data_IF_662541944710
#
_entry.id   IF_662541944710
#
_cell.length_a   1.000
_cell.length_b   1.000
_cell.length_c   1.000
_cell.angle_alpha   90.00
_cell.angle_beta   90.00
_cell.angle_gamma   90.00
#
_symmetry.space_group_name_H-M   'P 1'
#
loop_
_entity.id
_entity.type
_entity.pdbx_description
1 polymer ?
#
# COMPACT_ATOMS: atom_id res chain seq x y z
N UNK A 1 10.58 11.59 -10.54
CA UNK A 1 11.08 11.67 -8.86
C UNK A 1 10.95 10.23 -8.50
N UNK A 2 12.39 9.19 -8.04
CA UNK A 2 11.85 8.05 -7.26
C UNK A 2 11.39 8.51 -6.07
N UNK A 3 10.24 8.58 -5.21
CA UNK A 3 9.71 8.44 -4.65
C UNK A 3 10.03 7.31 -3.57
N UNK A 4 10.36 5.98 -3.19
CA UNK A 4 9.95 4.81 -2.87
C UNK A 4 10.61 4.70 -1.18
N UNK A 5 11.86 5.74 -1.01
CA UNK A 5 11.73 5.02 0.15
C UNK A 5 11.24 5.77 1.38
N UNK A 6 10.72 6.96 0.94
CA UNK A 6 10.02 7.68 1.95
C UNK A 6 8.50 7.98 2.05
N UNK A 7 7.88 7.21 1.53
CA UNK A 7 6.43 7.80 1.13
C UNK A 7 5.81 8.01 2.49
N UNK A 8 4.87 8.10 3.42
CA UNK A 8 4.07 7.92 4.26
C UNK A 8 2.88 9.07 4.20
N UNK A 9 1.60 8.16 4.20
CA UNK A 9 0.15 8.90 3.44
C UNK A 9 -0.35 7.87 4.10
N UNK A 10 -1.66 8.86 5.14
CA UNK A 10 -2.40 8.32 5.95
C UNK A 10 -1.43 7.84 7.83
N UNK A 11 -2.55 6.63 8.19
CA UNK A 11 -1.80 6.20 9.26
C UNK A 11 -0.93 5.22 8.99
N UNK A 12 -1.34 4.05 7.60
CA UNK A 12 -0.56 2.89 7.16
C UNK A 12 -0.22 2.56 5.77
N UNK A 13 -0.22 4.10 4.91
CA UNK A 13 0.89 3.96 3.61
C UNK A 13 2.26 3.94 3.72
N UNK A 14 3.13 3.36 3.70
CA UNK A 14 4.34 3.19 4.13
C UNK A 14 4.96 2.20 4.16
N UNK A 15 6.23 2.47 3.98
CA UNK A 15 7.18 1.07 4.25
C UNK A 15 7.68 0.82 6.22
N UNK A 16 7.49 -0.01 6.78
CA UNK A 16 7.69 -0.13 7.94
C UNK A 16 6.56 0.84 8.74
N UNK A 17 5.59 1.38 8.28
CA UNK A 17 5.07 2.43 9.10
C UNK A 17 3.60 2.00 8.69
N UNK A 18 3.02 1.71 10.00
CA UNK A 18 1.59 1.30 10.00
C UNK A 18 1.08 1.66 11.58
N UNK A 19 -0.82 2.12 11.50
CA UNK A 19 -1.36 2.66 12.42
C UNK A 19 -1.14 1.70 13.66
N UNK A 20 -2.00 2.46 14.82
CA UNK A 20 -2.15 1.37 16.03
C UNK A 20 -3.28 0.74 16.33
N UNK A 21 -3.73 0.06 16.49
CA UNK A 21 -4.81 -0.71 16.99
C UNK A 21 -5.99 -0.21 17.55
N UNK A 22 -6.87 -0.23 16.65
CA UNK A 22 -8.01 0.26 16.58
C UNK A 22 -8.13 1.50 16.02
N UNK A 23 -7.06 2.27 15.63
CA UNK A 23 -6.98 3.36 14.52
C UNK A 23 -7.97 3.51 12.99
N UNK A 24 -8.42 4.45 12.94
CA UNK A 24 -9.34 4.27 11.85
C UNK A 24 -8.48 5.04 10.37
N UNK A 25 -8.58 4.03 9.28
CA UNK A 25 -7.77 5.04 8.35
C UNK A 25 -8.22 6.60 7.78
N UNK A 26 -7.67 7.20 7.53
CA UNK A 26 -7.70 7.98 7.16
C UNK A 26 -8.15 8.72 6.03
N UNK A 27 -8.52 7.55 4.57
CA UNK A 27 -9.39 7.76 3.41
C UNK A 27 -9.75 6.35 3.47
N UNK A 28 -10.19 6.48 2.22
CA UNK A 28 -10.60 4.65 1.12
C UNK A 28 -8.82 4.19 0.53
N UNK A 29 -7.84 5.22 0.52
CA UNK A 29 -6.63 4.52 0.09
C UNK A 29 -5.80 4.05 0.96
N UNK A 30 -5.85 5.16 2.26
CA UNK A 30 -5.21 4.48 3.38
C UNK A 30 -5.52 3.54 4.28
N UNK A 31 -7.39 2.85 3.86
CA UNK A 31 -7.60 1.62 3.87
C UNK A 31 -7.08 0.16 3.19
N UNK A 32 -7.14 0.55 2.15
CA UNK A 32 -5.82 -0.14 1.62
C UNK A 32 -4.46 -0.81 2.00
N UNK A 33 -3.95 -0.16 2.45
CA UNK A 33 -2.74 -0.03 3.24
C UNK A 33 -2.99 -0.63 4.34
N UNK A 34 -4.00 -0.45 4.87
CA UNK A 34 -4.40 -0.76 6.12
C UNK A 34 -4.81 -2.69 6.13
N UNK A 35 -5.21 -2.91 4.91
CA UNK A 35 -5.76 -3.87 4.62
C UNK A 35 -4.55 -4.97 4.32
N UNK A 36 -3.67 -4.04 3.44
CA UNK A 36 -2.09 -5.14 3.40
C UNK A 36 -1.29 -5.14 4.12
N UNK A 37 -1.26 -4.36 5.03
CA UNK A 37 -0.22 -4.68 6.43
C UNK A 37 -0.91 -5.74 7.52
N UNK A 38 -2.07 -6.07 7.54
CA UNK A 38 -3.19 -6.77 7.81
C UNK A 38 -2.88 -8.08 7.61
N UNK A 39 -2.89 -8.59 6.31
CA UNK A 39 -2.54 -9.37 5.68
C UNK A 39 -1.12 -9.56 5.33
N UNK A 40 -0.13 -9.06 5.14
CA UNK A 40 1.32 -9.09 5.47
C UNK A 40 1.20 -9.69 6.74
N UNK A 41 0.99 -9.18 8.10
CA UNK A 41 0.92 -9.89 9.60
C UNK A 41 0.61 -11.65 9.17
N UNK A 42 -0.76 -11.66 9.24
CA UNK A 42 -1.32 -12.90 8.36
C UNK A 42 -0.31 -14.11 8.01
N UNK A 43 0.58 -13.32 6.61
CA UNK A 43 1.78 -14.25 5.94
C UNK A 43 3.07 -14.32 7.03
N UNK A 44 2.96 -14.03 7.78
CA UNK A 44 4.44 -14.37 9.26
C UNK A 44 5.32 -13.43 8.77
N UNK A 45 4.82 -11.90 8.04
CA UNK A 45 6.17 -10.60 7.79
C UNK A 45 6.29 -11.04 6.19
N UNK A 46 5.76 -11.77 5.40
CA UNK A 46 6.23 -11.88 4.15
C UNK A 46 5.82 -11.12 2.80
N UNK A 47 6.42 -9.92 2.63
CA UNK A 47 5.99 -8.53 2.14
C UNK A 47 6.09 -8.96 0.39
N UNK A 48 6.75 -10.16 0.36
CA UNK A 48 6.83 -11.10 -0.90
C UNK A 48 5.32 -11.69 -1.59
N UNK A 49 4.27 -11.20 -0.62
CA UNK A 49 3.13 -12.21 -0.56
C UNK A 49 2.44 -11.66 -2.08
N UNK A 50 2.39 -12.58 -2.73
CA UNK A 50 1.73 -12.14 -4.19
C UNK A 50 0.27 -12.15 -3.85
N UNK A 51 -0.41 -12.63 -2.95
CA UNK A 51 -1.89 -12.54 -3.11
C UNK A 51 -1.65 -10.77 -2.59
N UNK A 52 -1.16 -10.48 -1.11
CA UNK A 52 -1.56 -9.65 -0.66
C UNK A 52 -1.32 -8.09 -1.43
N UNK A 53 0.62 -8.45 -2.26
CA UNK A 53 0.69 -7.37 -3.09
C UNK A 53 -0.53 -7.31 -4.22
N UNK A 54 -0.97 -8.03 -4.77
CA UNK A 54 -1.81 -7.60 -5.80
C UNK A 54 -3.49 -7.23 -5.31
N UNK A 55 -3.57 -7.95 -4.57
CA UNK A 55 -4.85 -7.50 -3.53
C UNK A 55 -5.17 -5.50 -2.95
N UNK A 56 -3.57 -5.54 -2.32
CA UNK A 56 -3.37 -3.64 -2.47
C UNK A 56 -3.29 -3.26 -3.86
N UNK A 57 -2.60 -3.52 -4.52
CA UNK A 57 -2.18 -3.16 -6.52
C UNK A 57 -4.35 -3.13 -6.72
N UNK A 58 -4.80 -3.73 -6.46
CA UNK A 58 -6.34 -4.08 -6.61
C UNK A 58 -7.20 -3.02 -6.21
N UNK A 59 -6.63 -2.40 -5.10
CA UNK A 59 -7.74 -1.62 -4.20
C UNK A 59 -7.41 0.23 -4.86
N UNK A 60 -6.04 0.26 -4.34
CA UNK A 60 -5.25 1.42 -4.41
C UNK A 60 -5.97 2.37 -6.06
N UNK A 61 -6.09 1.10 -7.10
CA UNK A 61 -6.45 1.44 -8.14
C UNK A 61 -7.86 1.66 -8.34
N UNK A 62 -8.35 1.10 -7.90
CA UNK A 62 -10.01 1.17 -8.01
C UNK A 62 -10.42 2.33 -6.82
N UNK A 63 -9.52 2.89 -5.52
CA UNK A 63 -9.43 4.42 -5.07
C UNK A 63 -9.11 5.00 -6.13
N UNK A 64 -8.06 5.18 -6.88
CA UNK A 64 -7.45 6.21 -7.95
C UNK A 64 -8.68 6.34 -8.79
N UNK A 65 -9.69 5.59 -9.55
CA UNK A 65 -10.45 5.21 -10.29
C UNK A 65 -11.66 5.89 -9.65
N UNK A 66 -12.22 6.20 -8.95
CA UNK A 66 -13.23 6.25 -7.75
C UNK A 66 -13.68 7.89 -7.43
N UNK A 67 -12.97 8.98 -7.78
CA UNK A 67 -12.35 10.02 -7.79
C UNK A 67 -12.94 10.24 -6.31
N UNK A 68 -12.66 9.62 -5.17
CA UNK A 68 -13.36 9.85 -3.65
C UNK A 68 -12.10 10.67 -3.80
N UNK A 69 -12.42 11.77 -2.53
CA UNK A 69 -11.64 12.67 -1.96
C UNK A 69 -10.25 11.48 -0.62
N UNK A 70 -9.25 12.27 -0.78
CA UNK A 70 -8.43 12.38 -0.03
C UNK A 70 -8.43 12.90 1.39
N UNK A 71 -8.24 12.73 2.92
CA UNK A 71 -8.52 13.11 4.05
C UNK A 71 -7.83 14.89 3.80
N UNK A 72 -8.46 15.35 4.70
CA UNK A 72 -8.35 16.53 4.74
C UNK A 72 -6.87 17.29 5.29
N UNK A 73 -6.28 18.02 4.63
CA UNK A 73 -5.13 18.24 4.88
C UNK A 73 -4.01 17.66 4.54
N UNK A 74 -3.83 16.56 3.94
CA UNK A 74 -3.38 15.43 3.18
C UNK A 74 -2.54 16.93 1.72
N UNK A 75 -1.51 16.23 1.95
CA UNK A 75 -0.28 17.36 1.21
C UNK A 75 0.05 16.53 -0.17
N UNK A 76 -0.71 15.51 -0.74
CA UNK A 76 -0.26 14.30 -1.61
C UNK A 76 -1.16 14.24 -2.82
N UNK A 77 -0.79 14.57 -3.77
CA UNK A 77 -1.37 13.67 -4.89
C UNK A 77 -1.74 12.28 -5.11
N UNK A 78 -3.17 12.12 -4.97
CA UNK A 78 -3.74 10.54 -4.64
C UNK A 78 -2.89 9.91 -6.08
N UNK A 79 -2.79 10.77 -7.04
CA UNK A 79 -2.61 9.58 -8.35
C UNK A 79 -1.08 9.84 -7.83
N UNK A 80 -0.28 10.44 -7.71
CA UNK A 80 1.41 10.09 -6.98
C UNK A 80 1.34 8.91 -6.17
N UNK A 81 0.53 8.81 -5.37
CA UNK A 81 0.56 8.12 -3.57
C UNK A 81 0.15 6.22 -4.83
N UNK A 82 -0.70 6.60 -5.83
CA UNK A 82 -1.06 5.18 -5.97
C UNK A 82 0.09 4.58 -7.16
N UNK A 83 0.40 5.20 -8.34
CA UNK A 83 1.55 5.01 -8.97
C UNK A 83 2.69 4.39 -8.26
N UNK A 84 3.56 5.42 -7.11
CA UNK A 84 4.17 4.42 -6.29
C UNK A 84 4.31 3.74 -5.55
N UNK A 85 3.02 3.16 -4.88
CA UNK A 85 2.62 1.91 -4.33
C UNK A 85 2.39 0.81 -5.33
N UNK A 86 1.77 1.13 -6.86
CA UNK A 86 2.00 0.07 -7.94
C UNK A 86 3.32 -0.77 -8.39
N UNK A 87 3.85 0.95 -8.15
CA UNK A 87 5.28 0.44 -8.69
C UNK A 87 6.10 -0.67 -7.73
N UNK A 88 5.98 0.10 -6.38
CA UNK A 88 6.62 -0.89 -5.46
C UNK A 88 6.12 -2.31 -4.91
N UNK A 89 4.91 -2.96 -5.27
CA UNK A 89 4.28 -3.41 -5.24
C UNK A 89 4.48 -4.88 -6.62
N UNK A 90 4.71 -4.02 -7.58
CA UNK A 90 5.54 -4.81 -8.74
C UNK A 90 6.91 -5.21 -8.48
N UNK A 91 7.39 -4.54 -8.30
CA UNK A 91 9.04 -4.96 -7.66
C UNK A 91 8.88 -5.88 -7.05
N UNK A 92 8.20 -6.05 -5.60
CA UNK A 92 8.36 -6.76 -4.68
C UNK A 92 7.34 -8.71 -5.55
N UNK A 93 6.19 -8.16 -6.68
CA UNK A 93 5.83 -9.54 -6.90
C UNK A 93 6.82 -10.21 -8.09
N UNK A 94 7.49 -9.28 -8.47
CA UNK A 94 8.96 -9.48 -9.36
C UNK A 94 9.55 -10.61 -8.69
N UNK A 95 10.27 -9.63 -7.76
CA UNK A 95 11.41 -10.34 -6.24
C UNK A 95 11.03 -11.59 -6.43
N UNK A 96 9.91 -12.03 -5.15
CA UNK A 96 9.18 -12.94 -5.42
C UNK A 96 9.43 -14.44 -6.00
N UNK A 97 8.80 -13.90 -7.75
CA UNK A 97 8.99 -15.07 -8.42
C UNK A 97 10.49 -15.11 -9.03
N UNK A 98 11.50 -14.36 -8.83
CA UNK A 98 12.82 -14.51 -8.24
C UNK A 98 13.54 -15.63 -7.40
N UNK A 99 13.37 -14.72 -5.79
CA UNK A 99 13.89 -15.14 -5.04
C UNK A 99 13.18 -16.58 -4.08
N UNK A 100 11.82 -16.56 -4.54
CA UNK A 100 10.78 -17.08 -3.69
C UNK A 100 11.11 -18.74 -3.63
N UNK A 101 11.23 -19.03 -2.22
CA UNK A 101 11.69 -20.95 -2.38
C UNK A 101 10.51 -21.34 -3.01
N UNK A 102 10.48 -22.41 -4.04
CA UNK A 102 9.89 -23.60 -4.98
C UNK A 102 8.31 -23.86 -4.03
#
# INVERSE_FOLDING_TARGET
IAALPALRYGKYCGLFYSGCPGEQPCDGLDACCMNHDLCIGKMKNDYLSQQCNKELMKCVNAFGRSGAPSFEGSTCEVDEIVNAINNAMRAAIFARKVFGKP
#
